data_IF_993706678028
#
_entry.id   IF_993706678028
#
_cell.length_a   1.000
_cell.length_b   1.000
_cell.length_c   1.000
_cell.angle_alpha   90.00
_cell.angle_beta   90.00
_cell.angle_gamma   90.00
#
_symmetry.space_group_name_H-M   'P 1'
#
loop_
_entity.id
_entity.type
_entity.pdbx_description
1 polymer ?
#
# COMPACT_ATOMS: atom_id res chain seq x y z
N UNK A 1 1.93 18.42 -3.60
CA UNK A 1 0.97 19.09 -3.69
C UNK A 1 1.05 19.77 -4.88
N UNK A 2 2.15 20.33 -5.00
CA UNK A 2 2.76 21.34 -6.32
C UNK A 2 2.15 20.66 -8.07
N UNK A 3 2.06 19.45 -7.80
CA UNK A 3 2.73 18.68 -9.30
C UNK A 3 1.31 17.82 -9.32
N UNK A 4 0.42 17.59 -8.57
CA UNK A 4 -0.42 16.44 -8.96
C UNK A 4 -2.16 16.92 -9.12
N UNK A 5 -2.34 17.54 -10.28
CA UNK A 5 -3.83 18.41 -10.71
C UNK A 5 -5.33 17.50 -10.34
N UNK A 6 -4.61 16.54 -9.68
CA UNK A 6 -6.07 15.51 -9.86
C UNK A 6 -6.82 15.80 -8.39
N UNK A 7 -5.98 16.09 -7.22
CA UNK A 7 -6.84 16.61 -6.06
C UNK A 7 -6.83 18.03 -5.69
N UNK A 8 -6.34 19.09 -6.46
CA UNK A 8 -6.07 20.43 -6.55
C UNK A 8 -7.62 21.09 -5.71
N UNK A 9 -8.75 19.92 -6.56
CA UNK A 9 -9.80 21.45 -5.55
C UNK A 9 -10.66 19.98 -4.88
N UNK A 10 -10.03 19.29 -3.71
CA UNK A 10 -10.62 18.63 -3.43
C UNK A 10 -9.63 18.52 -1.48
N UNK A 11 -10.61 18.15 -0.62
CA UNK A 11 -9.74 18.17 0.39
C UNK A 11 -9.01 16.67 0.96
N UNK A 12 -8.79 15.98 -0.15
CA UNK A 12 -8.62 14.69 0.21
C UNK A 12 -6.47 14.84 0.28
N UNK A 13 -6.62 13.90 1.22
CA UNK A 13 -4.98 14.34 1.79
C UNK A 13 -4.11 13.09 1.01
N UNK A 14 -2.95 13.24 0.50
CA UNK A 14 -2.34 12.04 0.34
C UNK A 14 -1.71 11.54 1.66
N UNK A 15 -2.03 10.61 1.70
CA UNK A 15 -1.56 9.69 2.59
C UNK A 15 -0.76 8.24 2.44
N UNK A 16 -0.33 7.90 3.31
CA UNK A 16 0.75 6.15 3.07
C UNK A 16 -0.10 4.97 2.77
N UNK A 17 -0.25 5.02 1.86
CA UNK A 17 -0.92 3.84 1.19
C UNK A 17 -2.40 2.99 1.88
N UNK A 18 -2.48 1.99 1.74
CA UNK A 18 -3.60 1.01 2.53
C UNK A 18 -3.13 0.30 3.60
N UNK A 19 -3.58 -0.11 4.85
CA UNK A 19 -3.12 -1.31 5.84
C UNK A 19 -3.61 -2.41 5.18
N UNK A 20 -4.17 -2.65 4.61
CA UNK A 20 -5.38 -3.90 3.35
C UNK A 20 -5.76 -3.70 2.21
N UNK A 21 -5.55 -4.71 1.63
CA UNK A 21 -6.16 -5.00 0.09
C UNK A 21 -7.68 -4.71 0.36
N UNK A 22 -8.32 -5.35 1.40
CA UNK A 22 -9.56 -5.32 1.68
C UNK A 22 -10.09 -3.66 1.65
N UNK A 23 -9.19 -3.12 2.14
CA UNK A 23 -10.27 -1.38 1.78
C UNK A 23 -10.92 -1.15 0.97
N UNK A 24 -10.02 -1.68 -0.21
CA UNK A 24 -10.90 -1.60 -1.57
C UNK A 24 -12.36 -2.30 -2.64
N UNK A 25 -12.76 -3.55 -1.82
CA UNK A 25 -13.12 -3.93 -1.94
C UNK A 25 -14.99 -3.18 -1.84
N UNK A 26 -15.02 -2.56 -0.40
CA UNK A 26 -16.27 -1.90 -1.05
C UNK A 26 -16.21 -0.34 -2.14
N UNK A 27 -15.59 -0.33 -2.60
CA UNK A 27 -14.95 1.01 -3.57
C UNK A 27 -15.45 0.18 -4.75
N UNK A 28 -15.09 -1.15 -5.02
CA UNK A 28 -15.19 -1.46 -6.13
C UNK A 28 -15.35 -3.20 -6.05
N UNK A 29 -17.05 -3.67 -5.97
CA UNK A 29 -16.90 -4.88 -5.50
C UNK A 29 -16.96 -5.70 -6.44
N UNK A 30 -16.86 -5.84 -7.94
CA UNK A 30 -16.34 -6.52 -8.58
C UNK A 30 -15.12 -7.35 -8.63
N UNK A 31 -14.21 -6.29 -7.98
CA UNK A 31 -12.84 -6.61 -8.15
C UNK A 31 -12.64 -7.71 -6.86
N UNK A 32 -11.61 -8.96 -6.68
CA UNK A 32 -11.29 -9.63 -5.71
C UNK A 32 -9.57 -9.61 -5.43
N UNK A 33 -9.14 -9.66 -4.38
CA UNK A 33 -8.12 -9.46 -3.42
C UNK A 33 -7.41 -11.08 -3.62
N UNK A 34 -6.52 -11.05 -4.68
CA UNK A 34 -5.46 -12.82 -5.13
C UNK A 34 -4.59 -12.71 -4.24
N UNK A 35 -3.60 -11.63 -3.91
CA UNK A 35 -2.78 -11.66 -3.12
C UNK A 35 -2.09 -10.57 -2.21
N UNK A 36 -1.50 -10.19 -1.01
CA UNK A 36 -1.35 -9.55 -0.52
C UNK A 36 -0.41 -9.53 0.09
N UNK A 37 1.02 -8.73 0.06
CA UNK A 37 2.37 -8.81 0.87
C UNK A 37 2.81 -7.16 1.23
N UNK A 38 3.68 -7.54 2.29
CA UNK A 38 4.07 -5.76 2.55
C UNK A 38 5.62 -5.40 2.03
N UNK A 39 5.50 -4.12 1.53
CA UNK A 39 6.57 -4.25 0.83
C UNK A 39 8.06 -4.15 1.96
N UNK A 40 7.90 -4.12 3.40
CA UNK A 40 9.56 -4.47 3.77
C UNK A 40 9.18 -6.08 3.95
N UNK A 41 8.54 -6.76 4.16
CA UNK A 41 8.04 -8.20 3.88
C UNK A 41 9.18 -8.43 2.59
N UNK A 42 8.85 -7.86 1.32
CA UNK A 42 9.34 -8.34 0.28
C UNK A 42 10.54 -7.90 0.29
N UNK A 43 10.91 -6.43 0.80
CA UNK A 43 12.51 -5.99 1.14
C UNK A 43 13.51 -7.06 1.79
N UNK A 44 13.28 -8.02 2.58
CA UNK A 44 14.19 -8.71 3.25
C UNK A 44 14.93 -9.40 2.53
N UNK A 45 14.10 -10.00 1.58
CA UNK A 45 14.74 -10.98 0.72
C UNK A 45 16.13 -9.92 -0.16
N UNK A 46 16.48 -8.94 -0.17
CA UNK A 46 16.79 -8.19 -0.92
C UNK A 46 18.22 -7.34 -0.33
N UNK A 47 17.82 -6.91 1.19
CA UNK A 47 18.55 -6.04 1.79
C UNK A 47 19.02 -6.24 3.17
N UNK A 48 19.99 -6.09 3.95
CA UNK A 48 20.42 -6.06 5.35
C UNK A 48 19.38 -5.04 6.24
N UNK A 49 19.25 -3.82 5.12
CA UNK A 49 18.66 -2.94 5.37
C UNK A 49 16.77 -3.07 5.68
N UNK A 50 16.85 -4.08 4.43
CA UNK A 50 15.29 -4.06 3.86
C UNK A 50 14.55 -4.86 5.11
N UNK A 51 15.75 -6.00 5.93
CA UNK A 51 15.64 -6.93 7.54
C UNK A 51 15.17 -6.10 8.17
N UNK A 52 16.20 -4.99 8.68
CA UNK A 52 16.26 -4.08 9.94
C UNK A 52 15.08 -3.17 10.22
N UNK A 53 14.44 -2.65 8.42
CA UNK A 53 13.18 -2.22 8.26
C UNK A 53 11.83 -3.23 8.73
N UNK A 54 11.79 -3.75 8.20
CA UNK A 54 10.85 -4.70 8.38
C UNK A 54 10.54 -5.26 9.63
N UNK A 55 11.39 -5.25 11.24
CA UNK A 55 11.48 -5.18 12.34
C UNK A 55 10.64 -3.80 13.06
N UNK A 56 11.17 -2.74 12.65
CA UNK A 56 11.06 -1.32 12.97
C UNK A 56 9.87 -0.54 12.63
N UNK A 57 9.59 -0.94 10.77
CA UNK A 57 8.44 -0.61 10.48
C UNK A 57 7.57 -1.37 9.70
N UNK A 58 7.10 -2.48 10.26
CA UNK A 58 6.30 -3.31 10.07
C UNK A 58 4.88 -2.90 9.83
N UNK A 59 3.98 -1.90 10.50
CA UNK A 59 3.43 -0.89 11.16
C UNK A 59 2.68 -0.03 10.00
N UNK A 60 3.72 0.32 9.44
CA UNK A 60 3.98 1.79 8.80
C UNK A 60 3.76 1.55 7.38
N UNK A 61 3.39 0.06 6.84
CA UNK A 61 3.88 -0.46 5.22
C UNK A 61 2.40 0.11 4.48
N UNK A 62 2.58 0.23 3.24
CA UNK A 62 1.88 0.59 1.82
C UNK A 62 1.59 -1.66 1.64
N UNK A 63 0.71 -2.13 1.27
CA UNK A 63 0.56 -2.98 0.76
C UNK A 63 1.27 -2.91 -0.86
N UNK A 64 1.60 -4.15 -0.92
CA UNK A 64 1.68 -4.63 -2.35
C UNK A 64 0.28 -5.25 -2.78
N UNK A 65 -0.50 -4.92 -3.37
CA UNK A 65 -1.53 -6.27 -3.25
C UNK A 65 -1.60 -6.56 -4.87
N UNK A 66 -2.31 -7.85 -5.28
CA UNK A 66 -2.73 -8.24 -6.43
C UNK A 66 -3.99 -8.32 -6.54
N UNK A 67 -4.93 -8.02 -7.53
CA UNK A 67 -6.26 -7.97 -7.97
C UNK A 67 -6.67 -8.87 -9.07
N UNK A 68 -7.94 -9.40 -9.08
CA UNK A 68 -8.27 -10.05 -10.48
C UNK A 68 -9.45 -8.63 -10.39
N UNK A 69 -9.94 -8.87 -11.23
CA UNK A 69 -11.19 -8.87 -11.76
C UNK A 69 -12.29 -9.09 -12.32
#
# INVERSE_FOLDING_TARGET
>A
SKHHDAVKHTNAKFGWGTKSAEEYIPLEPCMKVVSETSYNEEMKKYSLRGKLFAIIGKHMNNRLAVFSW
#
